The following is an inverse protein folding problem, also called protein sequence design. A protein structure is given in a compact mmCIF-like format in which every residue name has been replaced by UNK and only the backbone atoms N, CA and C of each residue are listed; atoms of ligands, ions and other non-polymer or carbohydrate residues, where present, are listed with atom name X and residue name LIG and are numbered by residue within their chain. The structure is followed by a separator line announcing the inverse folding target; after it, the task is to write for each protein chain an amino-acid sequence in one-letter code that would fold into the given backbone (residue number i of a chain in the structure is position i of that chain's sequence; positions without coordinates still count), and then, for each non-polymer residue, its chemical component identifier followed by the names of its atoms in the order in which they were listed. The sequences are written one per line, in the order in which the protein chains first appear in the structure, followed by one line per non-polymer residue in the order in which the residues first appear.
data_IF_320751299161
#
_entry.id   IF_320751299161
#
_cell.length_a   1.000
_cell.length_b   1.000
_cell.length_c   1.000
_cell.angle_alpha   90.00
_cell.angle_beta   90.00
_cell.angle_gamma   90.00
#
_symmetry.space_group_name_H-M   'P 1'
#
loop_
_entity.id
_entity.type
_entity.pdbx_description
1 polymer ?
#
# COMPACT_ATOMS: atom_id res chain seq x y z
N UNK A 1 9.67 24.86 4.00
CA UNK A 1 9.47 23.32 3.12
C UNK A 1 8.96 22.72 4.12
N UNK A 2 8.10 22.74 5.42
CA UNK A 2 7.54 21.76 6.34
C UNK A 2 5.96 21.42 5.50
N UNK A 3 5.68 19.96 5.48
CA UNK A 3 4.28 19.56 5.54
C UNK A 3 3.88 18.80 6.57
N UNK A 4 2.72 18.76 6.85
CA UNK A 4 2.55 18.23 7.93
C UNK A 4 1.53 16.80 7.29
N UNK A 5 1.77 15.47 8.02
CA UNK A 5 1.53 14.41 8.19
C UNK A 5 0.18 13.92 8.27
N UNK A 6 -0.50 13.73 7.53
CA UNK A 6 -1.93 13.48 7.90
C UNK A 6 -2.23 11.98 7.80
N UNK A 7 -2.54 11.11 8.17
CA UNK A 7 -2.83 9.80 8.37
C UNK A 7 -4.16 9.76 7.74
N UNK A 8 -4.38 9.63 6.66
CA UNK A 8 -5.66 8.75 5.47
C UNK A 8 -6.22 7.64 5.91
N UNK A 9 -6.12 6.93 7.02
CA UNK A 9 -6.82 5.99 8.00
C UNK A 9 -8.49 6.54 8.29
N UNK A 10 -8.55 7.48 7.70
CA UNK A 10 -10.43 7.47 8.41
C UNK A 10 -11.36 8.74 7.49
N UNK A 11 -12.16 9.42 7.07
CA UNK A 11 -12.86 10.24 6.77
C UNK A 11 -12.52 11.80 6.99
N UNK A 12 -11.91 11.96 8.13
CA UNK A 12 -11.40 13.02 8.70
C UNK A 12 -10.29 13.03 8.38
N UNK A 13 -9.32 12.55 7.54
CA UNK A 13 -8.37 12.84 6.83
C UNK A 13 -8.65 13.70 5.95
N UNK A 14 -9.68 14.01 5.39
CA UNK A 14 -10.35 14.61 4.59
C UNK A 14 -10.24 15.87 4.13
N UNK A 15 -10.85 15.97 5.48
CA UNK A 15 -11.26 17.83 6.08
C UNK A 15 -9.83 18.54 6.83
N UNK A 16 -9.08 17.47 7.45
CA UNK A 16 -8.12 17.84 7.94
C UNK A 16 -7.18 18.62 6.52
N UNK A 17 -6.69 17.54 5.66
CA UNK A 17 -6.35 18.12 4.47
C UNK A 17 -6.55 19.07 3.90
N UNK A 18 -7.90 19.26 3.58
CA UNK A 18 -8.67 19.90 3.13
C UNK A 18 -8.37 21.85 4.05
N UNK A 19 -8.94 21.98 5.18
CA UNK A 19 -8.55 22.70 6.01
C UNK A 19 -7.19 23.52 6.36
N UNK A 20 -5.84 22.34 6.31
CA UNK A 20 -4.54 22.52 6.42
C UNK A 20 -4.44 23.21 4.62
N UNK A 21 -4.66 22.74 3.95
CA UNK A 21 -3.97 23.45 2.45
C UNK A 21 -4.62 24.64 2.29
N UNK A 22 -6.15 24.37 2.67
CA UNK A 22 -6.68 26.06 2.56
C UNK A 22 -6.07 27.15 3.56
N UNK A 23 -4.99 26.74 4.40
CA UNK A 23 -4.08 27.59 5.21
C UNK A 23 -2.99 28.29 4.66
N UNK A 24 -2.67 27.66 3.31
CA UNK A 24 -1.48 27.43 2.53
C UNK A 24 -0.07 26.32 3.76
N UNK A 25 -0.71 25.63 4.14
CA UNK A 25 0.08 24.42 4.79
C UNK A 25 -0.01 23.49 3.81
N UNK A 26 0.90 22.83 3.52
CA UNK A 26 1.16 21.93 2.49
C UNK A 26 1.03 20.30 3.68
N UNK A 27 0.69 19.46 2.78
CA UNK A 27 0.22 18.04 3.67
C UNK A 27 1.20 17.18 3.03
N UNK A 28 1.34 16.04 3.48
CA UNK A 28 1.96 14.58 3.28
C UNK A 28 0.96 13.70 3.53
N UNK A 29 -0.11 12.85 2.90
CA UNK A 29 -1.19 12.33 3.42
C UNK A 29 -0.93 10.82 3.15
N UNK A 30 -0.70 10.05 4.25
CA UNK A 30 0.13 9.02 4.37
C UNK A 30 -0.87 7.47 5.17
N UNK A 31 -0.62 6.28 5.49
CA UNK A 31 -1.19 5.68 5.64
C UNK A 31 -2.53 4.87 4.36
N UNK A 32 -2.41 5.51 3.27
CA UNK A 32 -2.62 5.58 1.85
C UNK A 32 -2.18 4.65 0.97
N UNK A 33 -3.20 3.60 0.89
CA UNK A 33 -3.01 2.21 -0.13
C UNK A 33 -3.84 1.83 -1.85
N UNK A 34 -4.94 2.67 -1.52
CA UNK A 34 -5.87 2.65 -2.89
C UNK A 34 -6.00 3.61 -3.77
N UNK A 35 -6.31 3.38 -4.92
CA UNK A 35 -6.74 4.59 -6.15
C UNK A 35 -7.45 5.61 -5.71
N UNK A 36 -8.88 4.89 -4.84
CA UNK A 36 -9.83 5.53 -4.58
C UNK A 36 -9.34 7.02 -3.63
N UNK A 37 -8.32 6.05 -2.56
CA UNK A 37 -8.11 6.51 -1.61
C UNK A 37 -7.33 8.27 -1.87
N UNK A 38 -6.63 7.77 -2.23
CA UNK A 38 -5.31 9.06 -3.23
C UNK A 38 -6.32 10.00 -3.96
N UNK A 39 -7.12 9.25 -4.75
CA UNK A 39 -8.09 10.23 -5.66
C UNK A 39 -8.66 11.12 -4.78
N UNK A 40 -9.22 10.49 -3.56
CA UNK A 40 -10.67 11.57 -3.13
C UNK A 40 -9.69 12.35 -2.46
N UNK A 41 -8.14 12.29 -1.86
CA UNK A 41 -7.25 13.15 -0.93
C UNK A 41 -6.53 14.47 -1.89
N UNK A 42 -6.47 13.85 -2.98
CA UNK A 42 -5.84 14.39 -4.01
C UNK A 42 -6.64 15.66 -4.34
N UNK A 43 -8.14 15.47 -4.66
CA UNK A 43 -8.86 16.13 -4.78
C UNK A 43 -8.98 17.19 -3.25
N UNK A 44 -9.13 16.48 -2.53
CA UNK A 44 -9.06 17.18 -0.77
C UNK A 44 -7.99 18.67 -1.14
N UNK A 45 -6.75 18.04 -1.42
CA UNK A 45 -5.88 19.23 -1.45
C UNK A 45 -5.93 20.56 -2.76
N UNK A 46 -6.33 20.45 -3.61
CA UNK A 46 -7.01 20.60 -4.47
C UNK A 46 -7.71 22.01 -4.27
N UNK A 47 -9.01 21.43 -3.74
CA UNK A 47 -10.03 22.41 -3.18
C UNK A 47 -9.49 23.27 -2.14
N UNK A 48 -8.42 22.66 -0.97
CA UNK A 48 -8.00 23.34 -0.23
C UNK A 48 -7.05 24.39 -0.48
N UNK A 49 -6.58 23.67 -1.36
CA UNK A 49 -4.87 25.12 -2.45
C UNK A 49 -5.60 25.99 -3.13
N UNK A 50 -7.30 25.76 -4.05
CA UNK A 50 -8.01 26.43 -4.61
C UNK A 50 -8.46 27.80 -3.75
N UNK A 51 -8.85 27.32 -2.51
CA UNK A 51 -9.63 28.07 -1.17
C UNK A 51 -8.13 28.94 -0.58
N UNK A 52 -7.19 28.60 -0.83
CA UNK A 52 -5.72 29.93 0.02
C UNK A 52 -5.06 30.29 -1.19
N UNK A 53 -5.27 29.82 -2.59
CA UNK A 53 -5.12 30.98 -3.78
C UNK A 53 -6.07 32.24 -3.92
N UNK A 54 -6.97 31.81 -3.82
CA UNK A 54 -8.40 33.09 -3.75
C UNK A 54 -8.08 34.03 -2.79
N UNK A 55 -7.50 33.55 -1.90
CA UNK A 55 -7.41 34.60 -0.40
C UNK A 55 -5.47 34.96 -0.92
N UNK A 56 -5.16 34.66 -2.17
CA UNK A 56 -3.74 35.52 -2.43
C UNK A 56 -2.58 34.65 -1.16
N UNK A 57 -3.14 33.34 -0.59
CA UNK A 57 -2.00 32.55 0.08
C UNK A 57 -0.74 31.79 -1.30
N UNK A 58 0.12 31.94 -1.20
CA UNK A 58 0.96 31.03 -1.99
C UNK A 58 0.78 29.58 -1.56
N UNK A 59 0.01 28.46 -2.09
CA UNK A 59 0.30 27.14 -2.12
C UNK A 59 1.69 26.86 -2.12
N UNK A 60 1.91 25.39 -0.89
CA UNK A 60 3.29 24.73 -1.01
C UNK A 60 3.00 23.23 -1.37
N UNK A 61 3.98 22.73 -1.48
CA UNK A 61 4.59 21.41 -2.21
C UNK A 61 3.49 20.30 -0.64
N UNK A 62 2.93 19.37 -1.49
CA UNK A 62 2.49 18.54 -1.08
C UNK A 62 2.49 16.90 -1.65
N UNK A 63 2.45 16.06 -0.68
CA UNK A 63 2.16 14.66 -1.38
C UNK A 63 1.25 13.94 -0.74
N UNK A 64 0.89 13.13 -1.61
CA UNK A 64 0.22 11.88 -1.65
C UNK A 64 0.69 10.59 -1.35
N UNK A 65 1.26 9.56 -0.08
CA UNK A 65 1.86 8.65 -0.28
C UNK A 65 1.61 7.66 0.00
N UNK A 66 1.46 6.87 -1.11
CA UNK A 66 0.97 5.71 -1.43
C UNK A 66 1.71 4.42 -0.95
N UNK A 67 1.44 3.73 0.50
CA UNK A 67 2.24 2.71 0.73
C UNK A 67 2.10 1.23 0.36
N UNK A 68 2.51 1.16 -1.05
CA UNK A 68 2.81 -0.16 -2.07
C UNK A 68 2.82 -1.19 -1.29
N UNK A 69 4.17 -1.03 -1.13
CA UNK A 69 5.11 -2.76 -0.24
C UNK A 69 4.38 -3.04 1.17
N UNK A 70 3.53 -2.38 1.69
CA UNK A 70 2.29 -3.09 2.86
C UNK A 70 0.94 -3.36 2.25
N UNK A 71 0.52 -3.43 0.93
CA UNK A 71 -0.23 -3.55 -0.06
C UNK A 71 0.10 -4.95 -0.33
N UNK A 72 0.99 -4.97 -0.75
CA UNK A 72 1.46 -6.23 -1.22
C UNK A 72 1.69 -7.26 -0.81
N UNK A 73 2.65 -6.81 1.21
CA UNK A 73 2.25 -7.60 1.88
C UNK A 73 1.55 -8.58 2.60
N UNK A 74 -0.31 -7.79 2.83
CA UNK A 74 -1.29 -7.79 2.63
C UNK A 74 -1.65 -8.83 1.45
N UNK A 75 -1.51 -8.81 0.17
CA UNK A 75 -2.47 -9.05 -0.49
C UNK A 75 -1.40 -10.61 -0.05
N UNK A 76 -0.20 -10.96 -0.35
CA UNK A 76 0.48 -12.07 -0.13
C UNK A 76 -0.23 -12.62 1.22
N UNK A 77 -0.22 -12.16 2.13
CA UNK A 77 -0.44 -12.61 3.14
C UNK A 77 -2.61 -13.35 3.03
N UNK A 78 -2.91 -12.41 2.55
CA UNK A 78 -4.43 -12.64 1.75
C UNK A 78 -4.37 -14.09 0.72
N UNK A 79 -3.67 -13.84 0.16
CA UNK A 79 -3.35 -15.20 -0.94
C UNK A 79 -3.00 -16.58 -0.23
N UNK A 80 -1.68 -16.50 0.64
CA UNK A 80 -1.42 -17.49 1.47
C UNK A 80 -2.63 -18.43 2.33
N UNK A 81 -3.21 -17.46 2.57
CA UNK A 81 -4.40 -17.51 3.53
C UNK A 81 -5.53 -18.52 2.85
N UNK A 82 -5.72 -18.11 1.59
CA UNK A 82 -7.03 -18.84 0.91
C UNK A 82 -6.56 -20.02 0.57
N UNK A 83 -4.91 -20.36 -0.10
CA UNK A 83 -4.39 -20.95 -0.29
C UNK A 83 -3.87 -22.31 0.80
N UNK A 84 -3.99 -21.38 2.18
CA UNK A 84 -4.26 -23.21 3.33
C UNK A 84 -5.71 -23.26 3.06
N UNK A 85 -6.52 -22.35 3.36
CA UNK A 85 -8.03 -22.47 3.51
C UNK A 85 -8.34 -24.03 2.66
N UNK A 86 -8.19 -23.51 1.62
CA UNK A 86 -8.02 -24.77 0.22
C UNK A 86 -7.26 -26.15 0.50
N UNK A 87 -5.78 -26.17 1.06
CA UNK A 87 -5.42 -27.10 1.46
C UNK A 87 -5.91 -27.75 2.49
N UNK A 88 -6.14 -27.39 3.65
CA UNK A 88 -7.06 -27.64 4.42
C UNK A 88 -8.77 -28.60 4.71
N UNK A 89 -9.14 -28.14 3.38
CA UNK A 89 -10.44 -28.24 2.83
C UNK A 89 -10.48 -30.16 2.80
N UNK A 90 -8.82 -30.52 1.86
CA UNK A 90 -8.78 -32.17 2.05
C UNK A 90 -8.11 -32.95 3.38
N UNK A 91 -8.40 -32.19 3.98
CA UNK A 91 -7.63 -32.64 5.60
C UNK A 91 -8.57 -33.20 6.45
N UNK A 92 -7.99 -34.66 6.60
CA UNK A 92 -9.08 -35.14 7.86
C UNK A 92 -9.05 -34.46 8.98
N UNK A 93 -7.78 -34.18 9.82
CA UNK A 93 -7.25 -33.33 10.89
C UNK A 93 -6.64 -31.62 10.72
N UNK A 94 -7.86 -31.08 9.90
CA UNK A 94 -7.34 -29.57 10.00
C UNK A 94 -6.42 -28.80 11.08
N UNK A 95 -6.36 -29.13 12.11
CA UNK A 95 -5.71 -28.80 13.25
C UNK A 95 -4.08 -29.21 13.08
N UNK A 96 -4.14 -30.12 13.38
CA UNK A 96 -2.72 -31.17 12.75
C UNK A 96 -2.39 -30.69 11.67
N UNK A 97 -2.62 -30.62 10.74
CA UNK A 97 -2.01 -30.29 9.26
C UNK A 97 -1.96 -29.16 9.41
N UNK A 98 -2.29 -27.87 9.74
CA UNK A 98 -2.14 -26.40 9.96
C UNK A 98 -0.73 -26.66 10.42
N UNK A 99 -0.68 -27.14 12.22
CA UNK A 99 0.60 -27.05 12.99
C UNK A 99 1.55 -27.84 12.54
N UNK A 100 1.57 -28.98 11.73
CA UNK A 100 2.81 -29.15 10.68
C UNK A 100 3.51 -28.30 10.01
N UNK A 101 2.45 -27.59 8.91
CA UNK A 101 2.98 -26.26 8.37
C UNK A 101 3.27 -25.01 9.29
N UNK A 102 2.75 -24.83 10.25
CA UNK A 102 3.25 -24.11 11.24
C UNK A 102 4.99 -24.38 12.05
N UNK A 103 5.22 -25.69 12.29
CA UNK A 103 6.01 -25.86 13.00
C UNK A 103 7.45 -25.74 12.03
N UNK A 104 7.27 -26.43 10.91
CA UNK A 104 7.88 -25.91 9.30
C UNK A 104 8.28 -24.93 9.16
N UNK A 105 7.04 -23.61 9.31
CA UNK A 105 7.81 -22.60 9.49
C UNK A 105 7.82 -21.71 9.76
N UNK A 106 9.03 -22.20 11.56
CA UNK A 106 9.04 -21.50 12.49
C UNK A 106 7.95 -21.36 13.37
N UNK A 107 6.76 -20.97 13.05
CA UNK A 107 5.76 -20.53 14.44
C UNK A 107 6.14 -20.92 15.84
N UNK A 108 5.76 -20.32 16.62
CA UNK A 108 6.16 -21.11 17.98
C UNK A 108 5.21 -21.45 18.74
N UNK A 109 4.87 -22.55 18.26
CA UNK A 109 3.86 -23.21 18.36
C UNK A 109 4.25 -24.99 19.01
N UNK A 110 3.47 -25.44 20.07
CA UNK A 110 3.64 -26.48 20.96
C UNK A 110 2.91 -27.56 20.67
N UNK A 111 1.23 -27.76 20.48
CA UNK A 111 0.50 -27.88 20.06
C UNK A 111 -0.32 -27.46 19.02
N UNK A 112 -0.99 -28.33 18.16
CA UNK A 112 -2.36 -28.45 17.23
C UNK A 112 -3.52 -27.21 17.98
N UNK A 113 -3.73 -27.81 19.00
CA UNK A 113 -4.91 -27.03 19.76
C UNK A 113 -4.46 -25.97 20.86
N UNK A 114 -5.49 -25.19 20.95
CA UNK A 114 -5.54 -24.49 22.18
C UNK A 114 -4.65 -22.93 21.22
N UNK A 115 -4.52 -22.03 22.38
CA UNK A 115 -4.01 -20.26 21.75
C UNK A 115 -2.56 -20.72 21.41
N UNK A 116 -2.55 -20.06 19.87
CA UNK A 116 -1.29 -20.18 19.42
C UNK A 116 -0.13 -18.17 19.26
N UNK A 117 0.54 -18.26 19.87
CA UNK A 117 0.92 -16.56 20.00
C UNK A 117 2.18 -16.14 18.99
N UNK A 118 2.37 -15.25 18.69
CA UNK A 118 3.63 -15.40 17.64
C UNK A 118 3.78 -13.49 16.97
N UNK A 119 4.76 -13.19 16.49
CA UNK A 119 5.04 -11.98 15.71
C UNK A 119 4.29 -12.14 14.68
N UNK A 120 3.62 -10.50 14.44
CA UNK A 120 2.81 -10.73 12.69
C UNK A 120 3.95 -10.35 11.77
N UNK A 121 4.93 -9.62 12.35
CA UNK A 121 6.20 -8.65 11.12
C UNK A 121 5.35 -7.05 11.06
N UNK A 122 4.20 -7.26 11.52
CA UNK A 122 4.08 -5.47 11.34
C UNK A 122 4.57 -4.87 12.57
N UNK A 123 5.02 -5.26 13.45
CA UNK A 123 5.38 -4.51 14.86
C UNK A 123 4.57 -4.68 16.13
N UNK A 124 3.14 -6.39 15.87
CA UNK A 124 3.09 -6.54 16.77
C UNK A 124 2.61 -8.08 16.69
N UNK A 125 2.91 -7.98 18.21
CA UNK A 125 2.47 -9.99 18.36
C UNK A 125 0.77 -10.33 17.86
N UNK A 126 0.72 -11.36 17.98
CA UNK A 126 -0.81 -12.09 17.30
C UNK A 126 -1.13 -13.38 18.69
N UNK A 127 -2.24 -13.18 18.93
CA UNK A 127 -2.48 -14.33 19.82
C UNK A 127 -3.85 -15.24 18.57
N UNK A 128 -3.94 -16.15 18.43
CA UNK A 128 -4.86 -16.87 17.04
C UNK A 128 -5.47 -17.74 18.74
N UNK A 129 -6.86 -18.23 18.40
CA UNK A 129 -7.18 -19.06 19.22
C UNK A 129 -7.89 -19.77 18.30
N UNK A 130 -9.14 -19.55 16.95
CA UNK A 130 -9.32 -20.06 15.83
C UNK A 130 -8.71 -20.53 15.15
N UNK A 131 -9.11 -21.59 14.44
CA UNK A 131 -8.73 -22.33 13.25
C UNK A 131 -8.64 -21.48 12.08
N UNK A 132 -9.27 -20.02 11.87
CA UNK A 132 -9.12 -19.36 10.70
C UNK A 132 -7.98 -17.87 11.57
N UNK A 133 -8.20 -17.37 12.86
CA UNK A 133 -6.65 -16.71 13.37
C UNK A 133 -5.44 -17.18 13.28
N UNK A 134 -5.60 -18.64 13.40
CA UNK A 134 -4.58 -19.61 13.29
C UNK A 134 -3.79 -19.78 11.56
N UNK A 135 -4.49 -19.69 10.88
CA UNK A 135 -4.37 -19.59 9.32
C UNK A 135 -3.45 -17.98 8.96
N UNK A 136 -4.07 -17.38 9.92
CA UNK A 136 -4.15 -15.79 9.16
C UNK A 136 -2.43 -16.05 10.30
N UNK A 137 -2.28 -16.39 11.40
CA UNK A 137 -1.20 -15.76 11.95
C UNK A 137 0.42 -16.91 11.06
N UNK A 138 -0.18 -18.13 10.70
CA UNK A 138 0.77 -18.86 9.76
C UNK A 138 1.21 -18.49 8.24
N UNK A 139 0.18 -17.25 7.91
CA UNK A 139 0.55 -16.55 6.38
C UNK A 139 1.22 -15.07 6.84
N UNK A 140 0.99 -14.57 7.86
CA UNK A 140 1.84 -13.72 8.15
C UNK A 140 3.52 -14.00 7.43
N UNK A 141 4.03 -11.85 7.13
CA UNK A 141 5.36 -12.39 6.86
C UNK A 141 6.36 -12.34 7.26
N UNK A 142 5.76 -12.32 8.93
CA UNK A 142 6.95 -13.01 9.83
C UNK A 142 7.81 -14.55 8.96
N UNK A 143 7.10 -15.19 9.09
CA UNK A 143 6.71 -16.84 8.70
C UNK A 143 7.02 -17.29 7.47
N UNK A 144 6.00 -16.68 6.63
CA UNK A 144 5.74 -16.83 5.00
C UNK A 144 7.13 -15.99 4.20
N UNK A 145 6.65 -14.71 4.16
CA UNK A 145 7.62 -13.94 2.88
C UNK A 145 7.44 -13.82 1.65
N UNK A 146 7.37 -15.44 1.28
CA UNK A 146 7.28 -15.29 -0.39
C UNK A 146 6.07 -16.85 -0.61
N UNK A 147 5.73 -16.66 -1.34
CA UNK A 147 4.42 -17.80 -1.98
C UNK A 147 5.59 -19.02 -1.82
N UNK A 148 6.86 -19.27 -3.20
CA UNK A 148 7.36 -19.56 -3.19
C UNK A 148 8.29 -20.48 -2.10
N UNK A 149 8.28 -19.84 -1.09
CA UNK A 149 8.67 -20.87 0.20
C UNK A 149 8.31 -22.46 0.38
N UNK A 150 10.01 -23.08 0.34
CA UNK A 150 9.39 -24.83 0.15
C UNK A 150 8.98 -25.37 0.97
N UNK A 151 8.71 -24.90 2.00
CA UNK A 151 7.85 -25.63 3.09
C UNK A 151 6.55 -25.21 3.18
N UNK A 152 6.25 -24.00 2.13
CA UNK A 152 4.79 -23.88 2.00
C UNK A 152 4.08 -24.32 0.51
N UNK A 153 5.46 -24.71 -0.47
CA UNK A 153 4.92 -25.45 -1.67
C UNK A 153 5.10 -27.05 -1.35
N UNK A 154 5.62 -28.02 -0.44
CA UNK A 154 5.76 -29.08 0.08
C UNK A 154 4.49 -29.27 0.60
N UNK A 155 3.61 -28.24 1.41
CA UNK A 155 2.36 -28.59 2.05
C UNK A 155 1.12 -28.74 0.94
N UNK A 156 1.53 -27.62 0.29
CA UNK A 156 0.13 -27.60 -0.80
C UNK A 156 0.10 -28.47 -2.23
N UNK A 157 1.03 -29.29 -2.50
CA UNK A 157 1.61 -30.23 -2.96
C UNK A 157 1.12 -31.37 -1.94
N UNK A 158 1.32 -31.80 -0.88
CA UNK A 158 0.95 -32.74 0.41
C UNK A 158 -0.31 -32.82 0.26
N UNK A 159 -1.06 -31.86 0.40
CA UNK A 159 -2.49 -31.85 0.67
C UNK A 159 -2.68 -31.61 -0.84
N UNK A 160 -2.54 -31.66 -2.07
CA UNK A 160 -3.20 -31.94 -3.18
C UNK A 160 -3.66 -30.57 -3.65
N UNK A 161 -3.43 -29.40 -3.06
CA UNK A 161 -4.15 -28.76 -3.61
C UNK A 161 -3.64 -28.22 -5.09
N UNK A 162 -1.97 -28.60 -5.57
CA UNK A 162 -1.02 -28.92 -6.87
C UNK A 162 -0.37 -29.98 -7.20
N UNK A 163 -0.24 -30.48 -8.20
CA UNK A 163 -0.15 -31.95 -8.46
C UNK A 163 1.39 -32.29 -8.30
N UNK A 164 2.49 -31.26 -8.73
CA UNK A 164 4.10 -31.17 -8.18
C UNK A 164 4.27 -30.51 -7.36
N UNK A 165 5.27 -29.76 -7.00
CA UNK A 165 6.32 -28.77 -6.68
C UNK A 165 6.33 -28.12 -7.87
N UNK A 166 6.59 -28.49 -8.84
CA UNK A 166 7.21 -27.74 -10.42
C UNK A 166 5.86 -26.74 -10.75
N UNK A 167 5.03 -27.58 -10.75
CA UNK A 167 3.36 -26.63 -10.67
C UNK A 167 3.58 -25.75 -9.73
N UNK A 168 3.16 -26.36 -8.70
CA UNK A 168 3.60 -24.67 -8.12
C UNK A 168 4.13 -23.61 -7.51
N UNK A 169 5.41 -24.15 -7.89
CA UNK A 169 6.84 -22.94 -8.09
C UNK A 169 6.11 -22.05 -8.80
N UNK A 170 5.75 -22.60 -9.86
CA UNK A 170 5.36 -21.64 -11.26
C UNK A 170 4.18 -20.48 -10.82
N UNK A 171 3.30 -21.73 -10.54
CA UNK A 171 2.19 -21.22 -10.54
C UNK A 171 2.16 -19.83 -9.12
N UNK A 172 3.00 -20.35 -7.90
CA UNK A 172 2.59 -19.43 -7.14
C UNK A 172 3.85 -18.23 -7.02
N UNK A 173 4.97 -18.29 -8.51
CA UNK A 173 5.83 -17.41 -8.73
C UNK A 173 5.51 -16.24 -9.63
N UNK A 174 4.42 -16.83 -10.71
CA UNK A 174 3.54 -16.01 -11.27
C UNK A 174 2.35 -14.77 -10.49
N UNK A 175 2.14 -15.43 -9.44
CA UNK A 175 1.24 -14.85 -8.31
C UNK A 175 1.82 -13.80 -7.53
N UNK A 176 3.36 -14.17 -6.75
CA UNK A 176 3.74 -13.49 -5.95
C UNK A 176 4.51 -11.90 -6.95
N UNK A 177 5.10 -12.39 -8.31
CA UNK A 177 5.49 -11.49 -9.23
C UNK A 177 3.89 -10.30 -9.65
N UNK A 178 2.68 -10.99 -9.62
CA UNK A 178 1.57 -10.03 -9.79
C UNK A 178 1.36 -9.19 -8.32
N UNK A 179 1.49 -9.81 -7.23
CA UNK A 179 0.90 -9.19 -6.01
C UNK A 179 2.50 -7.99 -5.77
N UNK A 180 3.76 -8.99 -6.40
CA UNK A 180 4.65 -7.96 -6.35
C UNK A 180 4.50 -6.17 -6.67
N UNK A 181 3.53 -6.68 -8.46
CA UNK A 181 3.28 -4.79 -8.31
C UNK A 181 2.00 -4.46 -8.44
N UNK A 182 1.12 -4.80 -7.17
CA UNK A 182 0.12 -4.14 -6.94
C UNK A 182 0.02 -3.14 -6.40
N UNK A 183 1.36 -2.53 -5.55
CA UNK A 183 1.82 -0.94 -5.15
C UNK A 183 1.48 -0.13 -5.97
N UNK A 184 3.05 -0.45 -6.90
CA UNK A 184 2.87 0.25 -8.49
C UNK A 184 2.06 0.69 -9.21
N UNK A 185 1.08 -0.55 -9.52
CA UNK A 185 -0.05 -0.48 -10.48
C UNK A 185 -0.74 0.52 -9.80
N UNK A 186 -1.21 0.52 -8.11
CA UNK A 186 -2.05 1.87 -7.87
C UNK A 186 -1.43 2.90 -7.94
N UNK A 187 0.18 3.22 -7.61
CA UNK A 187 0.96 4.78 -8.17
C UNK A 187 0.84 4.68 -9.58
N UNK A 188 0.99 3.96 -10.49
CA UNK A 188 0.77 4.00 -11.77
C UNK A 188 -0.06 5.00 -12.36
N UNK A 189 -1.83 4.30 -11.73
CA UNK A 189 -3.11 4.62 -11.99
C UNK A 189 -3.09 5.51 -11.46
N UNK A 190 -3.12 6.27 -10.00
CA UNK A 190 -3.19 7.54 -9.60
C UNK A 190 -2.08 8.70 -10.51
N UNK A 191 -0.78 8.73 -10.21
CA UNK A 191 -0.75 9.60 -11.54
C UNK A 191 -1.21 9.71 -12.68
N UNK A 192 -1.57 8.44 -13.35
CA UNK A 192 -2.43 8.48 -14.76
C UNK A 192 -3.41 9.50 -15.23
N UNK A 193 -4.40 8.82 -13.70
CA UNK A 193 -5.82 9.98 -13.28
C UNK A 193 -5.60 11.46 -13.52
N UNK A 194 -4.57 11.56 -12.74
CA UNK A 194 -4.23 13.11 -12.25
C UNK A 194 -3.46 14.15 -13.68
N UNK A 195 -1.79 13.29 -13.60
CA UNK A 195 -0.66 14.10 -14.32
C UNK A 195 -0.02 13.45 -15.55
N UNK A 196 -0.56 13.20 -16.36
CA UNK A 196 -0.78 12.25 -17.41
C UNK A 196 -0.88 13.52 -18.31
N UNK A 197 0.09 13.64 -19.32
CA UNK A 197 -0.18 14.29 -20.27
C UNK A 197 -1.65 14.76 -21.05
N UNK A 198 -2.01 13.74 -21.10
CA UNK A 198 -3.85 13.64 -21.60
C UNK A 198 -4.36 14.45 -20.32
N UNK A 199 -4.79 14.09 -19.42
CA UNK A 199 -5.77 14.40 -18.22
C UNK A 199 -4.67 15.39 -17.54
N UNK A 200 -3.75 15.97 -17.39
CA UNK A 200 -3.49 17.42 -16.79
C UNK A 200 -4.21 18.59 -17.71
N UNK A 201 -4.12 18.81 -18.63
CA UNK A 201 -5.03 19.98 -18.86
C UNK A 201 -6.50 19.93 -18.64
N UNK A 202 -6.66 18.63 -18.61
CA UNK A 202 -8.49 18.61 -18.34
C UNK A 202 -8.63 19.02 -16.59
N UNK A 203 -7.77 18.44 -15.51
CA UNK A 203 -7.52 19.23 -14.09
C UNK A 203 -7.20 20.66 -14.41
N UNK A 204 -6.91 20.89 -15.17
CA UNK A 204 -6.54 22.55 -14.69
C UNK A 204 -7.74 23.34 -15.27
N UNK A 205 -8.24 22.92 -16.33
CA UNK A 205 -9.26 23.63 -17.25
C UNK A 205 -11.00 23.04 -16.13
N UNK A 206 -10.72 22.33 -15.48
CA UNK A 206 -11.41 22.17 -14.27
C UNK A 206 -11.75 23.12 -13.11
N UNK A 207 -10.34 22.72 -12.63
CA UNK A 207 -9.96 23.60 -11.43
C UNK A 207 -10.26 25.54 -11.83
N UNK A 208 -10.15 25.70 -13.25
CA UNK A 208 -10.46 26.73 -13.59
C UNK A 208 -11.96 27.21 -13.28
N UNK A 209 -12.87 26.52 -14.13
CA UNK A 209 -14.07 26.44 -13.88
C UNK A 209 -14.65 26.39 -13.12
N UNK A 210 -14.08 25.21 -11.71
CA UNK A 210 -15.37 24.85 -10.80
C UNK A 210 -14.69 25.59 -9.64
N UNK A 211 -13.35 26.38 -9.43
CA UNK A 211 -13.07 27.20 -8.44
C UNK A 211 -13.06 28.44 -8.80
N UNK A 212 -12.93 28.84 -10.35
CA UNK A 212 -12.81 30.07 -10.95
C UNK A 212 -11.18 31.01 -10.76
N UNK A 213 -10.22 30.19 -10.75
CA UNK A 213 -8.70 30.47 -10.51
C UNK A 213 -8.25 31.32 -11.69
N UNK A 214 -7.58 31.60 -12.25
CA UNK A 214 -6.71 32.15 -12.75
C UNK A 214 -6.11 30.75 -13.34
N UNK A 215 -5.46 30.95 -14.93
CA UNK A 215 -4.31 29.95 -15.36
C UNK A 215 -3.54 29.29 -14.77
N UNK A 216 -2.92 30.26 -13.86
CA UNK A 216 -1.19 30.40 -13.63
C UNK A 216 -1.44 29.68 -11.65
N UNK A 217 -2.85 30.32 -11.37
CA UNK A 217 -3.20 29.86 -9.90
C UNK A 217 -3.62 27.69 -9.86
N UNK A 218 -3.87 27.55 -10.89
CA UNK A 218 -4.74 26.19 -11.58
C UNK A 218 -3.13 25.44 -11.68
N UNK A 219 -2.31 25.78 -12.42
CA UNK A 219 -1.01 25.22 -12.97
C UNK A 219 -0.25 25.05 -11.46
N UNK A 220 -0.09 26.16 -10.39
CA UNK A 220 0.39 26.12 -9.53
C UNK A 220 -0.14 25.39 -8.33
N UNK A 221 -1.14 24.78 -8.59
CA UNK A 221 -1.84 23.75 -7.55
C UNK A 221 -2.17 22.68 -7.98
N UNK A 222 -1.83 22.42 -9.05
CA UNK A 222 -1.90 21.04 -9.69
C UNK A 222 -0.09 20.72 -9.82
N UNK A 223 0.88 21.55 -9.86
CA UNK A 223 2.56 21.17 -9.91
C UNK A 223 3.16 21.22 -8.49
N UNK A 224 2.02 21.46 -7.11
CA UNK A 224 2.58 21.41 -6.20
C UNK A 224 2.54 19.93 -5.76
N UNK A 225 1.83 19.62 -6.07
CA UNK A 225 1.27 17.95 -5.44
C UNK A 225 1.75 17.07 -6.39
N UNK A 226 2.36 15.61 -5.54
CA UNK A 226 3.55 14.84 -5.66
C UNK A 226 2.36 13.46 -5.63
N UNK A 227 2.88 12.56 -6.52
CA UNK A 227 2.55 11.02 -5.52
C UNK A 227 3.62 10.47 -5.74
N UNK A 228 3.87 10.14 -4.00
CA UNK A 228 5.07 9.13 -3.75
C UNK A 228 4.64 8.41 -2.99
N UNK A 229 5.05 6.82 -4.01
CA UNK A 229 5.58 5.46 -3.84
C UNK A 229 6.42 5.23 -2.50
N UNK A 230 5.79 4.80 -1.90
CA UNK A 230 7.00 4.49 -0.22
C UNK A 230 6.57 2.89 0.01
N UNK A 231 7.10 2.48 1.58
CA UNK A 231 7.27 1.14 2.08
C UNK A 231 7.52 0.20 0.95
N UNK A 232 8.36 0.74 -0.51
CA UNK A 232 8.88 -0.16 -1.21
C UNK A 232 9.40 -1.59 -0.87
N UNK A 233 9.44 -2.86 -1.33
CA UNK A 233 9.95 -3.92 -1.10
C UNK A 233 11.28 -4.49 -2.07
N UNK A 234 11.25 -4.12 -3.21
CA UNK A 234 12.16 -4.61 -4.23
C UNK A 234 12.89 -2.84 -4.96
N UNK A 235 14.45 -2.58 -5.29
CA UNK A 235 14.95 -2.10 -5.57
C UNK A 235 13.85 -1.36 -6.75
N UNK A 236 13.54 -2.77 -7.63
CA UNK A 236 12.25 -1.85 -9.07
C UNK A 236 11.41 -1.36 -8.92
N UNK A 237 11.04 -1.57 -7.65
CA UNK A 237 9.35 -0.69 -7.21
C UNK A 237 9.60 0.74 -7.49
N UNK A 238 10.93 1.42 -7.28
CA UNK A 238 11.72 2.84 -7.32
C UNK A 238 11.70 3.61 -9.32
N UNK A 239 12.03 2.14 -9.71
CA UNK A 239 12.09 2.58 -11.25
C UNK A 239 10.97 2.47 -12.10
N UNK A 240 10.19 1.67 -11.66
CA UNK A 240 8.70 1.69 -12.38
C UNK A 240 7.78 2.72 -12.00
N UNK A 241 8.39 3.63 -11.25
CA UNK A 241 7.27 4.54 -10.62
C UNK A 241 8.20 5.82 -11.12
N UNK A 242 8.85 5.98 -11.79
CA UNK A 242 9.86 7.09 -12.48
C UNK A 242 8.97 8.09 -13.06
N UNK A 243 8.86 9.25 -12.88
CA UNK A 243 8.25 10.01 -14.00
C UNK A 243 9.05 11.52 -13.96
N UNK A 244 8.82 12.49 -14.85
CA UNK A 244 9.60 13.83 -14.69
C UNK A 244 8.53 15.03 -14.20
N UNK A 245 7.61 14.88 -13.78
CA UNK A 245 6.64 15.40 -12.81
C UNK A 245 5.76 14.87 -12.06
N UNK A 246 5.34 15.85 -10.72
CA UNK A 246 4.15 15.53 -10.21
C UNK A 246 4.54 14.03 -9.25
N UNK A 247 5.62 13.26 -9.20
CA UNK A 247 6.13 12.10 -9.07
C UNK A 247 7.60 12.88 -7.84
N UNK A 248 7.29 12.06 -6.38
CA UNK A 248 8.33 12.03 -5.73
C UNK A 248 9.14 10.68 -5.18
N UNK A 249 9.91 9.93 -5.35
CA UNK A 249 10.48 9.00 -4.64
C UNK A 249 11.33 9.28 -3.46
N UNK A 250 11.36 8.43 -2.20
CA UNK A 250 11.98 8.90 -1.27
C UNK A 250 12.27 7.35 -0.39
N UNK A 251 13.50 7.17 -0.52
CA UNK A 251 13.85 5.86 0.10
C UNK A 251 15.15 6.07 1.27
N UNK A 252 14.94 4.99 2.01
CA UNK A 252 15.69 4.61 2.96
C UNK A 252 16.86 4.44 2.69
N UNK A 253 17.70 5.28 3.30
CA UNK A 253 19.28 4.51 2.93
C UNK A 253 19.85 3.29 2.31
N UNK A 254 18.95 2.01 2.89
CA UNK A 254 19.45 1.07 3.01
C UNK A 254 18.10 0.50 1.19
N UNK A 255 17.49 0.83 1.27
CA UNK A 255 16.51 1.16 0.07
C UNK A 255 17.49 1.43 -1.50
N UNK A 256 17.59 2.94 -1.30
CA UNK A 256 18.41 3.67 -1.99
C UNK A 256 20.05 2.75 -2.30
N UNK A 257 20.36 1.80 -1.34
CA UNK A 257 21.47 1.34 -1.69
C UNK A 257 21.34 0.02 -2.57
N UNK A 258 20.03 -0.37 -2.42
CA UNK A 258 19.81 -1.59 -3.11
C UNK A 258 19.39 -1.01 -4.59
N UNK A 259 18.84 0.19 -4.88
CA UNK A 259 18.34 0.81 -6.07
C UNK A 259 20.32 0.79 -6.85
N UNK A 260 20.50 1.63 -6.31
CA UNK A 260 22.11 1.64 -6.87
C UNK A 260 22.91 0.47 -7.30
N UNK A 261 23.24 -0.58 -6.32
CA UNK A 261 23.60 -2.37 -6.97
C UNK A 261 22.76 -2.67 -7.91
N UNK A 262 21.28 -2.48 -8.05
CA UNK A 262 20.19 -2.87 -9.01
C UNK A 262 21.06 -2.26 -10.35
N UNK A 263 21.31 -1.30 -10.82
CA UNK A 263 21.66 -0.34 -11.65
C UNK A 263 23.22 -0.54 -12.26
N UNK A 264 24.40 -0.80 -10.89
CA UNK A 264 25.25 -1.20 -10.98
C UNK A 264 26.06 -2.44 -11.81
N UNK A 265 25.13 -3.40 -10.62
CA UNK A 265 24.99 -4.88 -11.32
C UNK A 265 24.50 -5.86 -12.75
N UNK A 266 22.93 -4.95 -12.66
CA UNK A 266 22.37 -5.31 -14.04
C UNK A 266 22.46 -4.77 -15.18
N UNK A 267 23.49 -3.62 -15.01
CA UNK A 267 23.32 -3.13 -16.26
C UNK A 267 22.01 -2.24 -16.86
N UNK A 268 20.99 -1.58 -15.56
CA UNK A 268 19.91 -0.81 -16.01
C UNK A 268 20.09 0.30 -16.77
N UNK A 269 19.30 0.70 -17.87
CA UNK A 269 19.73 2.19 -18.29
C UNK A 269 18.71 2.94 -17.41
N UNK A 270 19.10 3.84 -16.75
CA UNK A 270 17.79 5.06 -16.49
C UNK A 270 17.15 5.76 -17.91
N UNK A 271 17.58 5.75 -18.67
CA UNK A 271 16.71 5.97 -19.80
C UNK A 271 15.68 5.46 -19.93
N UNK A 272 16.09 4.32 -19.66
CA UNK A 272 14.29 3.13 -19.98
C UNK A 272 13.09 3.45 -18.85
N UNK A 273 13.74 3.79 -18.13
CA UNK A 273 13.02 4.18 -17.32
C UNK A 273 12.01 5.57 -17.00
N UNK A 274 12.70 6.33 -17.75
CA UNK A 274 12.62 8.36 -17.12
C UNK A 274 11.03 8.80 -17.28
N UNK A 275 9.81 7.85 -18.21
CA UNK A 275 8.31 7.79 -17.73
C UNK A 275 8.46 6.45 -17.42
N UNK A 276 8.52 5.53 -16.97
CA UNK A 276 7.92 4.29 -16.39
C UNK A 276 7.03 4.03 -15.64
N UNK A 277 6.31 5.33 -15.30
CA UNK A 277 5.22 5.70 -14.56
C UNK A 277 4.04 4.72 -15.42
N UNK A 278 4.13 5.44 -16.79
CA UNK A 278 3.13 5.03 -18.23
C UNK A 278 3.68 3.56 -18.45
N UNK A 279 4.68 2.71 -18.31
CA UNK A 279 4.97 1.34 -18.44
C UNK A 279 3.39 0.51 -18.37
N UNK A 280 3.15 0.04 -19.80
CA UNK A 280 2.20 -0.65 -19.72
C UNK A 280 2.83 -2.56 -19.01
N UNK A 281 2.24 -3.06 -18.18
CA UNK A 281 2.53 -4.41 -17.66
C UNK A 281 1.13 -5.30 -17.99
N UNK A 282 2.20 -6.52 -18.54
CA UNK A 282 1.12 -7.76 -19.22
C UNK A 282 -0.35 -7.81 -18.51
N UNK A 283 -1.35 -7.86 -18.98
CA UNK A 283 -2.97 -7.78 -18.07
C UNK A 283 -2.78 -9.00 -17.26
N UNK A 284 -2.36 -10.10 -17.61
CA UNK A 284 -2.22 -11.31 -17.10
C UNK A 284 -2.12 -11.25 -15.30
N UNK A 285 -1.11 -9.93 -14.68
CA UNK A 285 -0.66 -9.65 -13.63
C UNK A 285 -1.68 -8.64 -13.10
N UNK A 286 -2.52 -8.71 -13.51
CA UNK A 286 -4.23 -6.97 -13.09
C UNK A 286 -5.15 -8.33 -13.51
N UNK A 287 -5.26 -9.20 -14.13
CA UNK A 287 -6.45 -10.35 -14.03
C UNK A 287 -5.94 -11.15 -12.71
N UNK A 288 -4.60 -11.80 -12.64
CA UNK A 288 -4.43 -12.53 -11.34
C UNK A 288 -4.85 -11.76 -9.98
N UNK A 289 -4.84 -10.57 -10.02
CA UNK A 289 -5.21 -9.93 -8.69
C UNK A 289 -5.95 -9.42 -8.87
N UNK A 290 -7.27 -9.29 -9.45
CA UNK A 290 -8.61 -8.72 -9.53
C UNK A 290 -9.10 -10.24 -9.16
N UNK A 291 -8.41 -11.28 -8.89
CA UNK A 291 -9.16 -12.75 -7.86
C UNK A 291 -9.71 -12.14 -6.52
N UNK A 292 -8.63 -11.25 -5.95
CA UNK A 292 -8.68 -10.61 -4.50
C UNK A 292 -9.21 -9.69 -4.58
N UNK A 293 -10.46 -10.08 -3.35
CA UNK A 293 -11.57 -8.69 -2.75
C UNK A 293 -10.49 -7.04 -2.55
N UNK A 294 -9.64 -7.66 -2.00
CA UNK A 294 -8.64 -6.40 -1.27
C UNK A 294 -8.20 -5.70 -1.97
N UNK A 295 -7.68 -6.46 -3.43
CA UNK A 295 -6.75 -6.05 -4.58
C UNK A 295 -7.83 -5.08 -5.30
N UNK A 296 -9.25 -5.47 -5.69
CA UNK A 296 -10.05 -4.55 -6.27
C UNK A 296 -10.50 -3.98 -5.72
N UNK A 297 -10.68 -3.37 -3.95
CA UNK A 297 -10.82 -2.34 -2.97
C UNK A 297 -9.64 -1.55 -3.37
N UNK A 298 -8.66 -1.92 -3.48
CA UNK A 298 -7.39 -1.06 -3.97
C UNK A 298 -7.24 -0.61 -5.08
N UNK A 299 -7.57 -1.03 -6.26
CA UNK A 299 -7.36 -0.50 -7.13
C UNK A 299 -9.06 0.21 -7.80
N UNK A 300 -9.77 0.06 -7.72
CA UNK A 300 -10.93 0.67 -8.38
C UNK A 300 -11.22 1.92 -7.50
N UNK A 301 -12.22 2.76 -8.43
CA UNK A 301 -12.33 3.82 -8.16
C UNK A 301 -14.22 3.74 -7.14
N UNK A 302 -14.65 4.62 -6.56
CA UNK A 302 -15.51 4.66 -6.26
C UNK A 302 -17.02 4.99 -7.32
N UNK A 303 -18.48 5.00 -7.28
CA UNK A 303 -18.96 5.62 -8.04
C UNK A 303 -19.28 7.43 -7.75
N UNK A 304 -18.69 7.98 -6.48
CA UNK A 304 -18.78 9.43 -6.40
C UNK A 304 -17.44 9.90 -7.20
N UNK A 305 -15.95 9.06 -6.81
CA UNK A 305 -15.09 9.61 -7.53
C UNK A 305 -15.33 9.77 -9.65
N UNK A 306 -15.93 8.33 -9.71
CA UNK A 306 -16.43 8.25 -11.09
C UNK A 306 -16.92 9.25 -11.48
N UNK A 307 -18.40 10.22 -11.12
CA UNK A 307 -18.80 11.43 -11.45
C UNK A 307 -17.93 12.27 -11.44
N UNK A 308 -16.76 12.65 -10.28
CA UNK A 308 -15.71 14.00 -10.37
C UNK A 308 -15.22 13.68 -11.46
N UNK A 309 -14.60 11.93 -11.85
CA UNK A 309 -13.57 12.48 -12.91
C UNK A 309 -14.06 12.64 -14.50
N UNK A 310 -15.56 12.10 -14.58
CA UNK A 310 -16.60 12.15 -16.00
C UNK A 310 -16.71 13.98 -15.97
N UNK A 311 -17.26 14.39 -14.84
CA UNK A 311 -17.22 16.40 -14.64
C UNK A 311 -15.71 16.86 -15.26
N UNK A 312 -14.77 16.13 -15.04
CA UNK A 312 -13.03 16.73 -15.20
C UNK A 312 -13.18 16.33 -17.28
N UNK A 313 -13.90 15.34 -17.52
CA UNK A 313 -13.36 15.33 -18.78
C UNK A 313 -12.65 13.80 -18.79
N UNK A 314 -12.03 12.62 -18.12
CA UNK A 314 -11.61 11.99 -18.09
C UNK A 314 -11.96 10.43 -17.89
N UNK A 315 -11.34 9.31 -18.68
CA UNK A 315 -12.22 8.46 -19.05
C UNK A 315 -11.77 7.51 -18.11
N UNK A 316 -12.77 6.95 -17.61
CA UNK A 316 -12.66 6.21 -16.05
C UNK A 316 -13.69 4.18 -16.22
N UNK A 317 -14.15 4.18 -17.34
CA UNK A 317 -15.38 3.52 -17.74
C UNK A 317 -14.82 2.11 -17.61
N UNK A 318 -13.32 1.89 -17.56
CA UNK A 318 -13.12 0.27 -17.64
C UNK A 318 -11.95 0.51 -16.23
N UNK A 319 -12.36 1.27 -14.95
CA UNK A 319 -11.79 1.58 -13.52
C UNK A 319 -12.20 1.02 -13.01
N UNK A 320 -14.00 0.45 -13.20
CA UNK A 320 -14.44 -0.41 -11.91
C UNK A 320 -14.81 0.78 -11.11
N UNK A 321 -16.06 0.31 -9.88
CA UNK A 321 -16.66 1.18 -8.69
C UNK A 321 -16.43 0.58 -7.40
N UNK A 322 -15.74 -0.68 -7.64
CA UNK A 322 -15.80 -1.30 -6.16
C UNK A 322 -14.53 -0.84 -5.20
N UNK A 323 -14.11 0.43 -5.31
CA UNK A 323 -13.21 0.97 -4.82
C UNK A 323 -13.47 1.24 -3.07
N UNK A 324 -12.68 1.57 -2.49
CA UNK A 324 -12.76 1.63 -0.41
C UNK A 324 -13.53 3.41 -0.38
N UNK A 325 -14.86 3.17 -0.14
CA UNK A 325 -15.70 4.38 0.87
C UNK A 325 -14.53 4.82 1.92
N UNK A 326 -14.92 6.30 2.15
CA UNK A 326 -13.87 7.27 2.85
C UNK A 326 -14.12 6.31 4.63
N UNK A 327 -15.29 6.05 4.82
CA UNK A 327 -16.26 5.45 6.15
C UNK A 327 -15.49 3.69 6.26
N UNK A 328 -14.65 3.38 5.22
CA UNK A 328 -13.69 1.91 5.09
C UNK A 328 -12.36 1.79 5.01
N UNK A 329 -12.20 2.96 4.68
CA UNK A 329 -10.38 3.49 4.90
C UNK A 329 -10.26 2.90 5.98
N UNK A 330 -10.52 2.63 7.48
CA UNK A 330 -10.03 2.35 8.60
C UNK A 330 -10.16 0.91 8.92
N UNK A 331 -11.07 0.06 8.58
CA UNK A 331 -11.32 -1.16 8.29
C UNK A 331 -10.18 -2.01 7.27
N UNK A 332 -9.57 -1.52 5.96
CA UNK A 332 -9.06 -2.14 5.44
C UNK A 332 -7.80 -2.85 5.90
N UNK A 333 -7.94 -3.66 5.32
CA UNK A 333 -6.23 -4.76 6.28
C UNK A 333 -5.30 -4.46 6.47
N UNK A 334 -4.67 -3.18 5.39
CA UNK A 334 -3.43 -3.37 4.78
C UNK A 334 -3.45 -1.44 5.63
N UNK A 335 -4.43 -1.37 6.08
CA UNK A 335 -4.47 0.34 7.10
C UNK A 335 -4.71 -0.47 8.80
N UNK A 336 -5.45 -1.61 9.07
CA UNK A 336 -5.85 -1.96 10.26
C UNK A 336 -4.30 -2.55 10.58
N UNK A 337 -3.56 -3.32 9.89
CA UNK A 337 -2.10 -4.17 10.48
C UNK A 337 -0.82 -3.20 10.61
N UNK A 338 -1.68 -1.81 9.97
CA UNK A 338 -0.41 -0.84 9.56
C UNK A 338 -0.16 0.11 11.32
N UNK A 339 -2.20 0.44 11.51
CA UNK A 339 -2.04 1.21 12.14
C UNK A 339 -1.72 0.34 14.04
N UNK A 340 -1.96 -0.83 14.05
CA UNK A 340 -1.75 -1.80 14.62
C UNK A 340 -0.66 -1.44 15.28
N UNK A 341 0.60 -2.03 14.40
CA UNK A 341 1.81 -2.25 14.29
C UNK A 341 2.23 -0.58 14.66
N UNK A 342 1.99 0.40 14.21
CA UNK A 342 2.81 1.89 14.80
C UNK A 342 1.95 2.39 16.23
N UNK A 343 1.14 1.99 16.41
CA UNK A 343 0.63 2.05 17.80
C UNK A 343 1.03 1.38 18.81
N UNK A 344 1.47 -0.20 18.89
CA UNK A 344 2.06 -0.84 19.42
C UNK A 344 3.88 -0.62 19.50
N UNK A 345 4.39 -0.48 18.22
CA UNK A 345 5.63 -0.16 18.67
C UNK A 345 6.15 1.64 19.26
N UNK A 346 4.87 2.27 18.90
CA UNK A 346 4.82 3.40 19.78
C UNK A 346 4.85 3.17 21.48
N UNK A 347 4.13 2.33 21.91
CA UNK A 347 3.54 2.48 23.07
C UNK A 347 4.72 1.11 23.77
N UNK A 348 5.38 0.03 22.79
CA UNK A 348 6.49 -0.29 23.44
C UNK A 348 7.68 0.42 23.27
N UNK A 349 8.18 1.05 22.15
CA UNK A 349 9.26 2.45 22.76
C UNK A 349 9.00 3.47 23.64
N UNK A 350 7.92 4.31 24.02
CA UNK A 350 7.49 4.82 24.99
C UNK A 350 8.14 4.09 26.40
N UNK A 351 7.33 2.91 26.48
CA UNK A 351 7.51 1.93 27.53
C UNK A 351 9.36 1.82 28.24
N UNK A 352 9.94 1.78 26.84
CA UNK A 352 11.45 1.55 27.29
C UNK A 352 12.04 2.91 27.50
N UNK A 353 11.49 3.96 27.29
CA UNK A 353 12.01 5.34 27.51
C UNK A 353 12.00 5.73 29.04
N UNK A 354 10.41 5.15 29.55
CA UNK A 354 10.06 5.58 30.98
C UNK A 354 10.92 4.57 31.75
N UNK A 355 11.13 3.33 31.46
CA UNK A 355 11.89 2.67 32.12
C UNK A 355 13.21 2.86 32.23
N UNK A 356 14.23 3.70 31.34
CA UNK A 356 15.34 4.02 30.91
C UNK A 356 15.45 5.01 31.96
N UNK A 357 14.65 6.33 31.65
CA UNK A 357 14.61 7.62 32.55
C UNK A 357 14.12 6.90 34.30
N UNK A 358 13.64 6.52 34.23
CA UNK A 358 13.60 5.62 36.25
C UNK A 358 14.84 5.00 36.49
N UNK A 359 15.43 4.29 35.95
CA UNK A 359 16.73 3.92 36.20
C UNK A 359 17.71 4.92 36.47
N UNK A 360 17.93 5.74 35.41
CA UNK A 360 18.79 7.01 35.89
C UNK A 360 18.62 7.93 36.66
N UNK A 361 17.54 8.24 37.05
CA UNK A 361 16.90 8.53 37.91
C UNK A 361 17.22 8.18 39.29
N UNK A 362 17.33 6.77 39.10
CA UNK A 362 17.23 5.74 40.05
C UNK A 362 18.93 5.87 40.86
N UNK A 363 19.77 5.77 40.06
CA UNK A 363 21.30 6.14 40.00
C UNK A 363 21.89 6.88 40.29
N UNK A 364 20.97 8.15 39.84
CA UNK A 364 21.07 9.56 40.36
C UNK A 364 20.88 9.95 42.06
N UNK A 365 20.53 9.22 42.38
CA UNK A 365 19.97 9.09 44.01
C UNK A 365 21.36 8.30 44.52
#
# INVERSE_FOLDING_TARGET
NIVFKVAGSSPAAIDITRELEARGIGTNNTVVYTVSQEARLILAKMEGQARAAKMGIKVTKNYETNMGGRLEDHLREVAAADLIKKALEKAEDKEAALFKLAKKLGVPVEKPDGTWKGPSGWGYDVEAKTLEEKIELVSYRNYLKKLTKPEFVEFLVEMGVFASAEEAEKELAELEEAIGLSGTLVAQRVWWLFFSPENKPKWLSWLIRKYGLSPEQAERILDSIDVLPASKRKPMDTYLTLAGNNMTNTEFPNHQLSVHKLYAEQGLKPEDYEYAVMMKHDEKYVKTLYRYEDFRKAYELTPELVKVFKEAGINVEDMGEGGLKPEEWGSFGSTVKTMKGFTEGYLKFRDKCVELAKKVAAESR
#
